data_IF_929216310301
#
_entry.id   IF_929216310301
#
_cell.length_a   1.000
_cell.length_b   1.000
_cell.length_c   1.000
_cell.angle_alpha   90.00
_cell.angle_beta   90.00
_cell.angle_gamma   90.00
#
_symmetry.space_group_name_H-M   'P 1'
#
loop_
_entity.id
_entity.type
_entity.pdbx_description
1 polymer ?
#
# COMPACT_ATOMS: atom_id res chain seq x y z
N UNK A 1 -8.49 33.72 1.64
CA UNK A 1 -7.43 33.72 2.25
C UNK A 1 -7.28 32.35 3.58
N UNK A 2 -7.20 31.29 3.23
CA UNK A 2 -7.21 29.90 3.37
C UNK A 2 -6.53 30.07 4.79
N UNK A 3 -6.71 30.33 6.00
CA UNK A 3 -5.57 29.72 6.76
C UNK A 3 -5.04 28.35 7.14
N UNK A 4 -3.77 27.93 6.53
CA UNK A 4 -3.00 26.91 7.13
C UNK A 4 -3.20 26.87 8.88
N UNK A 5 -4.09 26.23 9.09
CA UNK A 5 -4.14 26.07 10.41
C UNK A 5 -2.77 24.74 10.97
N UNK A 6 -1.60 24.98 11.03
CA UNK A 6 -0.86 23.38 11.17
C UNK A 6 -1.48 22.41 11.82
N UNK A 7 -2.28 21.57 11.42
CA UNK A 7 -2.73 20.24 12.24
C UNK A 7 -1.39 20.07 13.28
N UNK A 8 -2.00 20.42 14.34
CA UNK A 8 -1.36 19.73 15.79
C UNK A 8 -1.29 18.19 15.75
N UNK A 9 -1.86 17.53 14.76
CA UNK A 9 -1.58 16.14 15.24
C UNK A 9 -0.57 15.48 14.27
N UNK A 10 0.51 14.40 14.88
CA UNK A 10 1.19 13.92 14.07
C UNK A 10 0.93 12.68 12.37
N UNK A 11 1.71 13.13 11.83
CA UNK A 11 1.50 12.57 10.71
C UNK A 11 1.63 11.49 10.49
N UNK A 12 0.54 10.23 10.03
CA UNK A 12 0.49 8.47 10.46
C UNK A 12 1.40 8.00 9.33
N UNK A 13 1.81 8.68 8.26
CA UNK A 13 1.88 7.92 7.22
C UNK A 13 3.35 6.72 7.47
N UNK A 14 4.35 7.49 7.81
CA UNK A 14 5.35 6.51 8.60
C UNK A 14 5.14 5.16 8.92
N UNK A 15 3.84 5.46 9.67
CA UNK A 15 3.40 4.06 11.21
C UNK A 15 2.95 3.19 9.82
N UNK A 16 1.28 4.07 8.61
CA UNK A 16 0.86 3.29 7.33
C UNK A 16 1.78 2.76 6.98
N UNK A 17 2.97 3.29 6.11
CA UNK A 17 3.72 2.70 5.19
C UNK A 17 4.39 1.37 6.14
N UNK A 18 4.84 1.28 7.06
CA UNK A 18 5.14 0.26 8.49
C UNK A 18 3.78 -0.91 7.99
N UNK A 19 2.91 -0.93 8.48
CA UNK A 19 1.66 -1.23 8.38
C UNK A 19 1.09 -2.31 6.93
N UNK A 20 1.59 -1.25 6.04
CA UNK A 20 1.23 -1.83 4.46
C UNK A 20 2.34 -2.38 4.01
N UNK A 21 4.00 -2.41 4.32
CA UNK A 21 4.88 -3.01 3.78
C UNK A 21 4.75 -4.31 4.82
N UNK A 22 4.24 -4.81 5.97
CA UNK A 22 4.29 -5.73 6.58
C UNK A 22 3.53 -6.54 5.81
N UNK A 23 2.22 -6.41 5.04
CA UNK A 23 1.09 -6.65 4.36
C UNK A 23 1.69 -7.41 2.82
N UNK A 24 2.54 -6.78 2.69
CA UNK A 24 3.02 -7.68 1.51
C UNK A 24 3.84 -8.29 1.85
N UNK A 25 4.87 -8.24 2.95
CA UNK A 25 6.10 -8.99 3.03
C UNK A 25 5.02 -10.66 3.60
N UNK A 26 4.19 -10.63 4.34
CA UNK A 26 3.53 -11.61 5.37
C UNK A 26 2.29 -12.65 4.08
N UNK A 27 2.37 -11.61 2.78
CA UNK A 27 1.09 -12.37 1.48
C UNK A 27 2.35 -12.70 0.66
N UNK A 28 3.68 -12.46 0.43
CA UNK A 28 4.58 -13.13 -0.15
C UNK A 28 5.01 -14.23 0.43
N UNK A 29 5.50 -13.89 2.20
CA UNK A 29 5.73 -15.28 2.71
C UNK A 29 4.90 -16.69 2.71
N UNK A 30 3.79 -16.20 3.14
CA UNK A 30 2.54 -17.00 2.77
C UNK A 30 2.64 -18.00 1.38
N UNK A 31 2.66 -17.18 0.45
CA UNK A 31 2.69 -17.64 -0.64
C UNK A 31 3.56 -18.29 -1.40
N UNK A 32 5.44 -18.27 -0.94
CA UNK A 32 6.29 -18.93 -1.41
C UNK A 32 6.77 -20.64 -0.24
N UNK A 33 6.08 -19.60 1.23
CA UNK A 33 6.67 -20.70 1.82
C UNK A 33 5.74 -22.37 2.54
N UNK A 34 4.16 -21.31 1.45
CA UNK A 34 3.52 -22.46 3.02
C UNK A 34 2.95 -22.81 3.92
N UNK A 35 2.93 -21.69 4.65
CA UNK A 35 2.50 -21.94 6.19
C UNK A 35 2.07 -22.93 6.25
N UNK A 36 2.40 -23.63 7.36
CA UNK A 36 1.68 -24.58 8.21
C UNK A 36 0.48 -23.82 8.81
N UNK A 37 -0.41 -24.54 8.88
CA UNK A 37 -2.16 -24.16 9.51
C UNK A 37 -1.29 -23.20 10.85
N UNK A 38 -0.76 -23.60 11.89
CA UNK A 38 -0.59 -22.30 13.21
C UNK A 38 -0.49 -21.00 12.55
N UNK A 39 0.87 -21.65 11.67
CA UNK A 39 1.65 -19.74 11.53
C UNK A 39 0.62 -18.88 10.72
N UNK A 40 -0.06 -19.85 9.49
CA UNK A 40 -1.28 -19.45 8.40
C UNK A 40 -2.90 -18.23 9.34
N UNK A 41 -2.75 -19.41 10.92
CA UNK A 41 -3.94 -19.06 11.69
C UNK A 41 -3.34 -17.46 12.44
N UNK A 42 -2.06 -17.73 12.51
CA UNK A 42 -1.55 -16.54 13.45
C UNK A 42 -1.08 -15.22 12.48
N UNK A 43 -0.98 -15.55 10.99
CA UNK A 43 -0.89 -14.35 9.91
C UNK A 43 -2.31 -13.98 9.93
N UNK A 44 -3.44 -14.77 9.93
CA UNK A 44 -4.58 -13.60 9.33
C UNK A 44 -4.87 -13.42 10.87
N UNK A 45 -4.32 -13.60 12.29
CA UNK A 45 -5.09 -12.95 13.41
C UNK A 45 -4.07 -11.60 13.43
N UNK A 46 -2.60 -11.85 13.13
CA UNK A 46 -1.72 -10.34 12.67
C UNK A 46 -2.33 -9.23 11.52
N UNK A 47 -2.76 -9.70 10.84
CA UNK A 47 -3.24 -8.84 9.36
C UNK A 47 -4.50 -8.12 9.70
N UNK A 48 -5.52 -9.00 10.72
CA UNK A 48 -6.83 -8.36 11.07
C UNK A 48 -6.35 -7.00 12.13
N UNK A 49 -5.29 -7.35 12.87
CA UNK A 49 -4.40 -5.96 14.12
C UNK A 49 -3.84 -5.02 13.02
N UNK A 50 -3.07 -5.37 12.18
CA UNK A 50 -2.62 -4.52 11.33
C UNK A 50 -3.82 -3.86 10.47
N UNK A 51 -4.50 -4.50 10.26
CA UNK A 51 -5.65 -3.51 9.61
C UNK A 51 -6.34 -2.53 9.95
N UNK A 52 -6.70 -2.96 11.18
CA UNK A 52 -7.06 -1.78 12.34
C UNK A 52 -6.41 -0.79 12.21
N UNK A 53 -4.97 -1.17 12.41
CA UNK A 53 -4.33 0.39 12.76
C UNK A 53 -4.03 0.88 11.09
N UNK A 54 -4.17 0.11 10.37
CA UNK A 54 -3.93 0.90 9.01
C UNK A 54 -5.32 1.77 8.30
N UNK A 55 -6.48 1.23 9.00
CA UNK A 55 -7.84 1.65 8.83
C UNK A 55 -8.03 2.91 9.89
N UNK A 56 -7.36 2.68 11.03
CA UNK A 56 -7.34 3.95 11.81
C UNK A 56 -6.71 5.37 11.31
N UNK A 57 -5.29 4.80 10.82
CA UNK A 57 -4.28 6.30 10.44
C UNK A 57 -4.84 6.08 9.18
N UNK A 58 -5.88 5.71 7.89
CA UNK A 58 -5.79 6.10 6.76
C UNK A 58 -7.00 7.71 7.16
N UNK A 59 -7.95 6.67 8.30
CA UNK A 59 -8.71 7.73 8.69
C UNK A 59 -8.33 8.84 9.38
N UNK A 60 -7.25 9.13 9.99
CA UNK A 60 -6.69 10.06 10.55
C UNK A 60 -5.63 10.72 9.32
N UNK A 61 -5.54 10.38 8.34
CA UNK A 61 -4.92 11.04 7.42
C UNK A 61 -6.00 11.67 6.57
N UNK A 62 -7.05 11.16 6.14
CA UNK A 62 -8.47 11.58 5.43
C UNK A 62 -8.66 13.17 6.24
N UNK A 63 -8.64 13.09 7.73
CA UNK A 63 -9.07 14.49 8.58
C UNK A 63 -8.17 15.42 9.01
N UNK A 64 -6.69 15.23 7.86
CA UNK A 64 -6.15 15.95 7.91
C UNK A 64 -5.54 16.57 6.85
N UNK A 65 -6.73 16.41 5.73
CA UNK A 65 -6.63 16.60 4.58
C UNK A 65 -6.15 15.89 3.00
N UNK A 66 -5.75 14.71 4.12
CA UNK A 66 -4.44 13.84 2.96
C UNK A 66 -5.58 13.33 1.80
N UNK A 67 -5.53 13.24 0.90
CA UNK A 67 -6.58 12.97 -0.49
C UNK A 67 -6.06 11.15 -0.49
N UNK A 68 -4.53 11.02 -0.38
CA UNK A 68 -4.41 9.77 -0.81
C UNK A 68 -4.49 8.68 0.47
N UNK A 69 -5.02 8.97 1.28
CA UNK A 69 -5.22 8.37 2.40
C UNK A 69 -6.48 6.91 2.27
N UNK A 70 -7.79 8.08 1.00
CA UNK A 70 -8.24 7.54 0.38
C UNK A 70 -7.71 5.85 0.18
N UNK A 71 -6.81 5.70 -0.62
CA UNK A 71 -6.16 4.51 -1.13
C UNK A 71 -5.62 3.54 -0.06
N UNK A 72 -4.89 4.11 1.08
CA UNK A 72 -4.67 3.30 2.38
C UNK A 72 -5.55 2.66 2.94
N UNK A 73 -7.14 3.66 3.09
CA UNK A 73 -8.31 2.90 3.14
C UNK A 73 -8.67 2.03 3.07
N UNK A 74 -8.67 1.68 1.50
CA UNK A 74 -9.30 0.22 0.44
C UNK A 74 -8.26 -0.41 0.99
N UNK A 75 -6.96 -0.13 0.75
CA UNK A 75 -5.69 -1.28 1.14
C UNK A 75 -6.05 -1.88 2.65
N UNK A 76 -6.44 -1.28 3.47
CA UNK A 76 -6.32 -1.67 4.76
C UNK A 76 -7.75 -3.04 4.78
N UNK A 77 -8.92 -2.35 4.04
CA UNK A 77 -9.56 -3.44 4.24
C UNK A 77 -9.46 -4.50 3.28
N UNK A 78 -8.71 -4.19 1.93
CA UNK A 78 -8.66 -5.51 1.35
C UNK A 78 -7.25 -6.65 1.88
N UNK A 79 -6.32 -5.78 2.85
CA UNK A 79 -5.04 -6.62 3.52
C UNK A 79 -5.70 -6.83 4.41
N UNK A 80 -5.57 -5.99 5.00
CA UNK A 80 -5.93 -6.15 6.60
C UNK A 80 -7.10 -7.24 6.96
N UNK A 81 -8.48 -6.90 7.18
CA UNK A 81 -10.29 -7.19 6.97
C UNK A 81 -10.03 -8.54 6.13
N UNK A 82 -10.06 -7.95 5.13
CA UNK A 82 -9.90 -9.43 3.58
C UNK A 82 -9.33 -10.78 3.68
N UNK A 83 -8.07 -10.31 3.80
CA UNK A 83 -6.91 -10.78 3.63
C UNK A 83 -6.42 -11.66 5.05
N UNK A 84 -6.56 -11.21 6.37
CA UNK A 84 -6.78 -11.94 7.41
C UNK A 84 -8.05 -12.76 8.23
N UNK A 85 -9.16 -12.39 7.54
CA UNK A 85 -10.12 -13.15 7.68
C UNK A 85 -10.46 -14.57 6.36
N UNK A 86 -9.26 -14.20 5.57
CA UNK A 86 -9.23 -15.17 4.53
C UNK A 86 -8.35 -16.68 4.74
N UNK A 87 -7.57 -15.88 5.80
CA UNK A 87 -6.56 -16.64 6.38
C UNK A 87 -6.96 -17.76 7.02
N UNK A 88 -7.70 -17.07 8.51
CA UNK A 88 -8.80 -17.84 9.58
C UNK A 88 -9.91 -18.66 9.00
N UNK A 89 -10.24 -18.69 7.79
CA UNK A 89 -11.22 -19.28 7.08
C UNK A 89 -10.77 -20.30 6.47
N UNK A 90 -9.79 -19.99 6.13
CA UNK A 90 -8.74 -21.04 4.92
C UNK A 90 -8.62 -22.74 5.94
N UNK A 91 -8.33 -21.92 7.11
CA UNK A 91 -7.44 -22.56 8.37
C UNK A 91 -8.74 -23.35 9.00
N UNK A 92 -10.12 -23.01 9.09
CA UNK A 92 -10.76 -23.52 9.98
C UNK A 92 -12.15 -24.48 8.76
N UNK A 93 -12.13 -24.20 7.47
CA UNK A 93 -11.87 -25.10 6.60
C UNK A 93 -11.98 -26.03 6.51
N UNK A 94 -10.23 -26.24 6.38
CA UNK A 94 -9.28 -27.49 6.24
C UNK A 94 -9.32 -27.87 7.62
N UNK A 95 -9.70 -27.99 8.93
CA UNK A 95 -9.48 -28.44 9.94
C UNK A 95 -11.04 -29.04 9.88
N UNK A 96 -12.24 -28.65 9.41
CA UNK A 96 -13.64 -28.91 9.59
C UNK A 96 -13.65 -30.06 8.24
N UNK A 97 -12.62 -30.16 7.44
CA UNK A 97 -12.81 -31.30 6.01
C UNK A 97 -13.41 -30.40 5.40
N UNK A 98 -13.55 -28.88 5.04
CA UNK A 98 -14.79 -28.53 4.00
C UNK A 98 -13.43 -28.08 3.03
N UNK A 99 -13.77 -28.11 1.76
CA UNK A 99 -12.67 -27.74 0.51
C UNK A 99 -12.89 -26.44 0.56
N UNK A 100 -11.40 -25.38 0.93
CA UNK A 100 -11.92 -23.50 0.59
C UNK A 100 -11.56 -23.51 -0.57
N UNK A 101 -12.50 -22.47 -1.33
CA UNK A 101 -12.37 -22.10 -2.46
C UNK A 101 -11.46 -20.59 -2.10
N UNK A 102 -10.27 -20.13 -2.62
CA UNK A 102 -10.03 -18.72 -2.49
C UNK A 102 -10.64 -17.74 -3.88
N UNK A 103 -11.92 -17.73 -4.46
CA UNK A 103 -12.59 -16.84 -5.52
C UNK A 103 -12.62 -15.41 -5.33
N UNK A 104 -13.32 -15.60 -3.89
CA UNK A 104 -14.28 -14.04 -4.05
C UNK A 104 -13.44 -13.33 -3.35
N UNK A 105 -12.16 -14.52 -2.28
CA UNK A 105 -10.73 -12.94 -1.75
C UNK A 105 -10.11 -12.87 -3.07
N UNK A 106 -9.97 -13.48 -3.96
CA UNK A 106 -9.32 -13.25 -5.07
C UNK A 106 -9.76 -11.90 -5.83
N UNK A 107 -11.34 -12.28 -5.36
CA UNK A 107 -11.81 -10.72 -6.67
C UNK A 107 -12.04 -9.74 -6.07
N UNK A 108 -11.74 -9.64 -4.48
CA UNK A 108 -11.68 -8.36 -3.75
C UNK A 108 -10.41 -8.17 -3.44
N UNK A 109 -9.28 -8.91 -3.87
CA UNK A 109 -7.67 -8.56 -4.19
C UNK A 109 -7.52 -7.56 -5.64
N UNK A 110 -8.73 -8.43 -6.63
CA UNK A 110 -8.45 -7.55 -7.88
C UNK A 110 -9.18 -6.43 -7.79
N UNK A 111 -10.08 -5.98 -7.48
CA UNK A 111 -10.54 -4.85 -7.11
C UNK A 111 -9.65 -4.00 -6.48
N UNK A 112 -9.08 -4.13 -5.72
CA UNK A 112 -7.74 -3.90 -5.40
C UNK A 112 -6.79 -2.95 -6.13
N UNK A 113 -6.71 -4.08 -6.81
CA UNK A 113 -5.09 -3.97 -8.08
C UNK A 113 -5.52 -2.68 -9.28
N UNK A 114 -6.83 -3.06 -9.90
CA UNK A 114 -7.59 -2.24 -10.57
C UNK A 114 -7.89 -0.84 -9.63
N UNK A 115 -8.26 -0.48 -8.71
CA UNK A 115 -8.48 0.47 -7.86
C UNK A 115 -6.67 1.36 -7.93
N UNK A 116 -5.68 1.08 -7.49
CA UNK A 116 -4.46 1.48 -7.48
C UNK A 116 -4.23 1.90 -8.89
N UNK A 117 -3.84 0.46 -9.57
CA UNK A 117 -4.05 1.06 -11.04
C UNK A 117 -4.69 2.30 -11.21
N UNK A 118 -5.21 2.54 -11.57
CA UNK A 118 -6.56 3.44 -11.63
C UNK A 118 -5.76 5.10 -11.20
N UNK A 119 -5.25 5.12 -9.83
CA UNK A 119 -4.64 6.13 -9.16
C UNK A 119 -3.54 6.33 -9.73
N UNK A 120 -2.54 5.71 -10.13
CA UNK A 120 -0.87 5.76 -10.46
C UNK A 120 -0.75 6.59 -11.26
N UNK A 121 -1.70 7.34 -12.29
CA UNK A 121 -1.40 8.61 -13.69
C UNK A 121 -1.10 9.50 -12.55
N UNK A 122 -2.17 9.60 -11.11
CA UNK A 122 -2.07 10.73 -10.56
C UNK A 122 -0.97 10.66 -9.30
N UNK A 123 -0.22 9.84 -8.89
CA UNK A 123 0.99 9.77 -8.57
C UNK A 123 2.11 9.85 -9.66
N UNK A 124 2.06 10.35 -10.12
CA UNK A 124 3.46 10.53 -11.07
C UNK A 124 4.79 11.73 -10.27
N UNK A 125 3.85 12.54 -9.54
CA UNK A 125 4.44 13.42 -8.75
C UNK A 125 4.95 13.15 -7.64
N UNK A 126 4.96 11.81 -7.45
CA UNK A 126 5.34 11.21 -5.93
C UNK A 126 7.05 10.84 -5.98
N UNK A 127 7.79 10.78 -4.97
CA UNK A 127 9.20 10.27 -5.36
C UNK A 127 9.34 8.97 -5.67
N UNK A 128 10.03 8.71 -6.75
CA UNK A 128 10.28 7.66 -7.44
C UNK A 128 9.88 6.35 -6.37
N UNK A 129 10.72 6.17 -5.13
CA UNK A 129 10.14 5.01 -4.74
C UNK A 129 8.83 4.39 -3.98
N UNK A 130 8.25 6.45 -3.73
CA UNK A 130 6.53 6.02 -3.07
C UNK A 130 5.91 5.48 -4.23
N UNK A 131 5.99 6.13 -5.63
CA UNK A 131 5.39 5.92 -6.84
C UNK A 131 5.84 4.03 -7.21
N UNK A 132 7.05 3.48 -7.19
CA UNK A 132 7.64 2.14 -7.08
C UNK A 132 6.66 1.74 -6.28
N UNK A 133 6.66 1.68 -5.05
CA UNK A 133 5.64 0.93 -4.19
C UNK A 133 4.50 0.49 -4.55
N UNK A 134 3.46 1.68 -5.35
CA UNK A 134 2.50 2.01 -5.50
C UNK A 134 2.19 0.55 -6.97
N UNK A 135 3.42 0.96 -7.94
CA UNK A 135 3.19 0.02 -9.01
C UNK A 135 3.76 -1.29 -8.67
N UNK A 136 4.46 -1.69 -7.52
CA UNK A 136 4.67 -3.27 -7.23
C UNK A 136 3.15 -3.87 -6.06
N UNK A 137 2.36 -2.52 -5.46
CA UNK A 137 1.32 -3.14 -4.87
C UNK A 137 0.21 -3.67 -6.34
N UNK A 138 0.31 -3.03 -6.99
CA UNK A 138 -0.96 -3.19 -8.19
C UNK A 138 -0.43 -4.01 -9.12
N UNK A 139 0.68 -3.96 -9.42
CA UNK A 139 1.33 -5.21 -10.28
C UNK A 139 1.17 -6.86 -9.03
N UNK A 140 1.12 -6.56 -8.20
CA UNK A 140 1.06 -7.59 -7.15
C UNK A 140 0.02 -8.14 -7.14
N UNK A 141 -0.99 -7.08 -7.00
CA UNK A 141 -2.62 -7.65 -6.66
C UNK A 141 -3.25 -8.21 -7.94
N UNK A 142 -2.83 -7.81 -8.95
CA UNK A 142 -3.40 -8.02 -10.73
C UNK A 142 -3.05 -9.69 -10.60
N UNK A 143 -1.55 -9.47 -10.36
CA UNK A 143 -1.02 -10.90 -10.81
C UNK A 143 -1.53 -12.38 -9.73
N UNK A 144 -1.49 -11.83 -8.58
CA UNK A 144 -1.93 -12.46 -7.58
C UNK A 144 -3.21 -12.89 -8.10
N UNK A 145 -4.60 -11.82 -8.22
CA UNK A 145 -5.84 -12.10 -8.05
C UNK A 145 -6.35 -13.08 -9.96
N UNK A 146 -5.06 -12.42 -10.78
CA UNK A 146 -5.40 -13.13 -11.70
C UNK A 146 -5.25 -14.56 -12.22
N UNK A 147 -3.70 -14.65 -11.11
CA UNK A 147 -3.39 -16.09 -11.27
C UNK A 147 -4.08 -17.09 -10.36
N UNK A 148 -4.86 -16.84 -9.52
CA UNK A 148 -5.82 -17.33 -8.70
C UNK A 148 -6.51 -18.12 -9.11
N UNK A 149 -7.50 -16.78 -10.14
CA UNK A 149 -8.99 -16.74 -10.59
C UNK A 149 -8.61 -17.78 -12.02
N UNK A 150 -7.92 -17.09 -12.63
CA UNK A 150 -7.53 -17.97 -14.36
C UNK A 150 -6.50 -19.71 -13.97
N UNK A 151 -6.22 -19.45 -12.23
CA UNK A 151 -5.57 -21.01 -12.49
C UNK A 151 -4.00 -21.01 -12.90
N UNK A 152 -3.47 -19.93 -12.65
CA UNK A 152 -1.94 -19.34 -13.19
C UNK A 152 -1.32 -19.45 -12.20
N UNK A 153 -0.71 -20.78 -11.86
CA UNK A 153 0.48 -20.42 -10.31
C UNK A 153 1.89 -19.80 -10.62
N UNK A 154 2.39 -19.54 -11.97
CA UNK A 154 3.06 -18.77 -12.43
C UNK A 154 2.71 -17.39 -11.89
N UNK A 155 1.85 -17.08 -12.28
CA UNK A 155 1.29 -15.52 -12.39
C UNK A 155 1.05 -15.36 -11.17
N UNK A 156 0.64 -16.50 -10.12
CA UNK A 156 -0.15 -15.94 -8.74
C UNK A 156 1.57 -15.62 -7.89
N UNK A 157 2.76 -16.47 -8.39
CA UNK A 157 3.80 -16.40 -7.92
C UNK A 157 4.43 -15.21 -8.44
N UNK A 158 4.32 -14.78 -9.39
CA UNK A 158 4.74 -12.98 -9.96
C UNK A 158 4.39 -12.25 -9.24
N UNK A 159 2.97 -12.10 -9.08
CA UNK A 159 2.38 -11.33 -8.41
C UNK A 159 2.82 -10.85 -6.48
N UNK A 160 2.98 -12.40 -6.56
CA UNK A 160 3.78 -12.28 -4.24
C UNK A 160 4.89 -11.63 -4.29
N UNK A 161 5.52 -12.00 -5.77
CA UNK A 161 6.93 -11.07 -5.66
C UNK A 161 7.45 -9.66 -5.71
N UNK A 162 6.17 -9.21 -6.79
CA UNK A 162 5.80 -7.77 -6.75
C UNK A 162 5.54 -7.51 -5.36
N UNK A 163 4.24 -8.12 -4.77
CA UNK A 163 3.89 -7.86 -3.14
C UNK A 163 5.35 -7.31 -1.98
N UNK A 164 6.34 -8.53 -2.12
CA UNK A 164 7.83 -8.28 -1.29
C UNK A 164 8.16 -6.84 -1.62
N UNK A 165 8.80 -6.63 -3.16
CA UNK A 165 8.88 -5.79 -3.02
C UNK A 165 8.34 -3.99 -3.29
N UNK A 166 7.01 -4.21 -3.20
CA UNK A 166 6.39 -3.17 -2.32
C UNK A 166 6.22 -3.30 -0.47
N UNK A 167 6.63 -4.11 -0.29
CA UNK A 167 6.92 -4.57 1.28
C UNK A 167 8.23 -3.65 1.37
N UNK A 168 9.03 -3.90 0.49
CA UNK A 168 10.40 -3.58 0.84
C UNK A 168 10.69 -1.82 0.42
N UNK A 169 10.02 -1.17 -0.58
CA UNK A 169 9.98 -0.10 -1.12
C UNK A 169 9.55 0.96 -0.09
N UNK A 170 7.92 0.21 0.36
CA UNK A 170 6.93 1.04 1.34
C UNK A 170 7.64 0.99 2.84
N UNK A 171 8.75 0.05 3.09
CA UNK A 171 9.15 0.03 4.27
C UNK A 171 10.32 1.12 4.16
N UNK A 172 11.20 1.30 3.01
CA UNK A 172 12.06 2.55 2.99
C UNK A 172 11.82 3.95 3.15
N UNK A 173 10.37 3.90 2.44
CA UNK A 173 9.77 5.11 2.60
C UNK A 173 9.55 5.58 4.13
N UNK A 174 8.51 4.77 4.87
CA UNK A 174 8.65 5.06 5.72
C UNK A 174 9.62 5.27 6.81
N UNK A 175 10.70 4.66 6.48
CA UNK A 175 11.94 5.13 7.43
C UNK A 175 12.53 6.41 6.78
N UNK A 176 12.63 6.85 5.79
CA UNK A 176 12.69 7.89 4.52
C UNK A 176 11.97 9.25 5.55
N UNK A 177 10.45 9.03 6.09
CA UNK A 177 10.01 9.83 6.36
C UNK A 177 10.33 10.06 8.30
N UNK A 178 10.11 9.18 8.30
CA UNK A 178 10.80 9.07 9.71
C UNK A 178 12.45 9.80 10.31
N UNK A 179 13.54 9.73 9.45
CA UNK A 179 14.28 10.55 9.23
C UNK A 179 14.07 11.86 9.09
N UNK A 180 12.91 12.30 8.23
CA UNK A 180 12.84 13.26 7.80
C UNK A 180 11.88 14.56 9.07
N UNK A 181 11.13 13.55 9.55
CA UNK A 181 10.72 14.06 11.19
C UNK A 181 12.03 14.33 12.49
N UNK A 182 12.66 13.72 12.00
CA UNK A 182 14.14 13.73 12.88
C UNK A 182 15.75 14.88 12.01
N UNK A 183 14.90 15.58 10.84
CA UNK A 183 15.39 16.99 10.30
C UNK A 183 16.95 15.99 9.35
N UNK A 184 17.13 14.77 9.39
CA UNK A 184 17.83 14.05 8.24
C UNK A 184 17.23 13.68 7.22
N UNK A 185 17.56 13.45 6.02
CA UNK A 185 17.06 13.14 5.09
C UNK A 185 17.73 12.06 4.11
N UNK A 186 16.98 10.74 3.78
CA UNK A 186 17.13 9.91 2.94
C UNK A 186 17.04 10.07 1.39
N UNK A 187 17.50 9.93 0.48
CA UNK A 187 17.58 10.37 -0.87
C UNK A 187 16.24 9.09 -1.57
N UNK A 188 15.06 9.71 -1.96
CA UNK A 188 14.18 8.86 -2.21
C UNK A 188 13.45 8.88 -3.78
N UNK A 189 14.71 9.26 -4.58
CA UNK A 189 14.80 9.04 -6.28
C UNK A 189 13.92 10.86 -6.95
N UNK A 190 14.32 11.05 -7.95
CA UNK A 190 13.31 11.89 -8.60
C UNK A 190 11.96 11.48 -8.68
N UNK A 191 10.96 12.91 -9.17
CA UNK A 191 9.89 12.10 -9.40
C UNK A 191 9.59 11.82 -10.73
N UNK A 192 8.67 10.70 -10.90
CA UNK A 192 8.33 10.30 -12.22
C UNK A 192 7.90 11.20 -13.39
N UNK A 193 7.80 12.51 -13.26
CA UNK A 193 7.21 13.53 -14.10
C UNK A 193 8.10 14.52 -14.43
N UNK A 194 9.54 14.65 -13.43
CA UNK A 194 10.96 15.13 -13.41
C UNK A 194 12.24 14.00 -14.34
N UNK A 195 11.26 12.77 -14.38
CA UNK A 195 12.26 11.78 -14.98
C UNK A 195 11.69 11.66 -16.99
N UNK A 196 10.17 12.37 -16.85
CA UNK A 196 9.33 12.17 -18.12
C UNK A 196 9.62 13.87 -19.14
N UNK A 197 10.29 14.67 -18.27
CA UNK A 197 10.89 15.59 -18.46
C UNK A 197 9.79 16.97 -18.64
N UNK A 198 8.64 16.43 -17.57
CA UNK A 198 7.84 17.52 -17.68
C UNK A 198 7.88 18.56 -16.32
N UNK A 199 8.60 19.82 -17.21
CA UNK A 199 9.06 21.29 -16.51
C UNK A 199 8.05 21.66 -15.05
N UNK A 200 8.36 21.59 -14.24
CA UNK A 200 7.65 21.68 -12.82
C UNK A 200 7.30 23.69 -13.27
N UNK A 201 6.41 24.01 -13.90
CA UNK A 201 5.67 25.37 -13.85
C UNK A 201 5.82 25.61 -12.41
N UNK A 202 7.18 26.40 -12.39
CA UNK A 202 7.01 27.30 -10.96
C UNK A 202 5.76 28.08 -10.83
N UNK A 203 4.96 28.42 -9.83
CA UNK A 203 4.15 29.43 -9.71
C UNK A 203 4.89 31.15 -9.82
N UNK A 204 4.92 31.57 -11.03
CA UNK A 204 5.30 32.79 -11.22
C UNK A 204 5.04 33.46 -10.01
N UNK A 205 6.44 34.13 -9.30
CA UNK A 205 6.49 34.59 -8.06
C UNK A 205 5.92 35.81 -8.82
N UNK A 206 4.61 37.05 -8.40
CA UNK A 206 4.58 37.72 -9.22
C UNK A 206 5.49 38.94 -9.69
N UNK A 207 5.85 39.37 -10.63
CA UNK A 207 6.74 40.39 -11.00
C UNK A 207 5.77 41.67 -11.08
N UNK A 208 6.14 41.94 -9.76
CA UNK A 208 5.19 43.55 -8.99
C UNK A 208 6.47 44.19 -8.82
N UNK A 209 7.25 44.36 -10.10
CA UNK A 209 8.55 45.45 -10.28
C UNK A 209 7.62 46.57 -10.90
N UNK A 210 7.16 47.98 -9.57
CA UNK A 210 6.01 48.80 -10.04
C UNK A 210 7.03 50.13 -9.17
N UNK A 211 7.91 50.55 -9.53
CA UNK A 211 8.18 51.66 -9.33
C UNK A 211 7.54 52.72 -10.04
N UNK A 212 6.44 53.25 -9.84
CA UNK A 212 6.48 55.28 -9.04
C UNK A 212 5.64 55.02 -8.41
#
# INVERSE_FOLDING_TARGET
MMMKTKSTIASPDPALQFLFSTFGILTWLSTVTKLPQDSAMTQGIIEICLGTGAFAGSILALIRGDLHANVNLVLSVILGFSGGITQIVMVQSNRMGIPFHPWISAVIILLGGLFVTAILPLMTRMPLYEFLSHVFVALGFLGSSIGTLASLPWLHMAGAWCLLLFGITGMYYGISLMYRAAGRRIPQGPTLAQLMGEVEQRPEQGSGNGRD
#
